data_IF_688908332070
#
_entry.id   IF_688908332070
#
_cell.length_a   1.000
_cell.length_b   1.000
_cell.length_c   1.000
_cell.angle_alpha   90.00
_cell.angle_beta   90.00
_cell.angle_gamma   90.00
#
_symmetry.space_group_name_H-M   'P 1'
#
loop_
_entity.id
_entity.type
_entity.pdbx_description
1 polymer ?
#
# COMPACT_ATOMS: atom_id res chain seq x y z
N UNK A 1 7.32 7.91 -2.81
CA UNK A 1 6.34 8.53 -1.59
C UNK A 1 7.19 8.67 -0.67
N UNK A 2 6.95 9.68 0.27
CA UNK A 2 7.92 9.88 1.49
C UNK A 2 6.73 9.05 2.66
N UNK A 3 7.15 8.42 3.53
CA UNK A 3 6.12 7.96 4.96
C UNK A 3 4.45 8.79 5.36
N UNK A 4 4.57 10.26 5.52
CA UNK A 4 3.75 10.21 5.49
C UNK A 4 2.35 10.57 4.61
N UNK A 5 3.17 10.89 3.38
CA UNK A 5 2.17 10.68 2.13
C UNK A 5 1.41 9.46 1.80
N UNK A 6 2.29 8.11 2.32
CA UNK A 6 1.89 6.84 2.17
C UNK A 6 1.09 6.69 3.30
N UNK A 7 0.85 7.06 4.78
CA UNK A 7 0.20 6.63 5.54
C UNK A 7 -0.84 7.88 5.63
N UNK A 8 -0.94 8.59 4.74
CA UNK A 8 -2.32 9.46 4.12
C UNK A 8 -3.29 8.89 3.51
N UNK A 9 -2.56 8.77 2.50
CA UNK A 9 -3.11 7.76 1.78
C UNK A 9 -3.80 6.77 1.39
N UNK A 10 -2.91 6.00 2.66
CA UNK A 10 -3.87 4.77 3.25
C UNK A 10 -4.84 5.23 4.12
N UNK A 11 -4.77 5.87 4.92
CA UNK A 11 -5.79 6.23 5.98
C UNK A 11 -7.31 6.79 5.19
N UNK A 12 -6.69 7.83 3.71
CA UNK A 12 -7.80 7.80 3.61
C UNK A 12 -8.35 7.02 2.83
N UNK A 13 -7.56 6.09 1.95
CA UNK A 13 -8.24 4.70 1.25
C UNK A 13 -9.20 3.66 2.56
N UNK A 14 -8.93 3.83 3.66
CA UNK A 14 -10.09 3.42 4.39
C UNK A 14 -11.45 4.20 4.98
N UNK A 15 -11.06 5.17 4.43
CA UNK A 15 -12.23 6.28 4.55
C UNK A 15 -11.88 6.93 6.37
N UNK A 16 -10.70 6.77 7.03
CA UNK A 16 -10.32 6.85 8.46
C UNK A 16 -10.36 8.81 8.39
N UNK A 17 -11.20 9.04 9.22
CA UNK A 17 -11.03 10.46 9.27
C UNK A 17 -10.26 10.99 10.66
N UNK A 18 -9.08 12.43 10.49
CA UNK A 18 -8.36 12.71 11.26
C UNK A 18 -8.79 12.96 13.06
N UNK A 19 -10.50 12.92 13.07
CA UNK A 19 -11.08 13.03 14.22
C UNK A 19 -10.66 11.80 14.94
N UNK A 20 -11.42 11.13 13.84
CA UNK A 20 -11.59 9.28 14.63
C UNK A 20 -9.89 8.81 14.69
N UNK A 21 -8.78 9.51 14.59
CA UNK A 21 -7.35 8.74 14.49
C UNK A 21 -6.75 9.65 15.98
N UNK A 22 -7.22 11.01 16.14
CA UNK A 22 -6.98 11.77 16.62
C UNK A 22 -7.60 11.25 18.19
N UNK A 23 -8.90 11.24 18.38
CA UNK A 23 -9.55 10.33 19.26
C UNK A 23 -8.95 9.02 20.06
N UNK A 24 -8.68 8.38 18.67
CA UNK A 24 -7.93 6.72 19.60
C UNK A 24 -6.84 6.84 19.70
N UNK A 25 -5.80 7.91 19.38
CA UNK A 25 -4.48 8.17 19.59
C UNK A 25 -4.46 9.20 20.68
N UNK A 26 -4.82 9.65 21.16
CA UNK A 26 -5.27 10.51 22.39
C UNK A 26 -3.97 11.95 22.06
N UNK A 27 -4.64 12.99 21.04
CA UNK A 27 -4.04 13.47 20.59
C UNK A 27 -4.99 14.44 19.73
N UNK A 28 -4.67 16.03 19.41
CA UNK A 28 -5.89 16.88 19.01
C UNK A 28 -5.82 16.38 16.87
N UNK A 29 -6.66 16.56 16.76
CA UNK A 29 -7.03 16.39 15.67
C UNK A 29 -6.14 17.28 14.54
N UNK A 30 -5.42 18.15 14.62
CA UNK A 30 -4.42 19.20 14.28
C UNK A 30 -3.41 18.74 14.19
N UNK A 31 -2.79 18.10 15.17
CA UNK A 31 -1.70 17.22 15.53
C UNK A 31 -1.43 16.22 14.47
N UNK A 32 -2.52 15.45 13.99
CA UNK A 32 -2.70 14.18 12.85
C UNK A 32 -2.36 14.90 11.95
N UNK A 33 -3.16 15.79 11.34
CA UNK A 33 -2.59 16.58 10.24
C UNK A 33 -1.16 17.52 9.82
N UNK A 34 -0.66 17.60 10.96
CA UNK A 34 0.50 18.31 10.88
C UNK A 34 1.44 17.08 10.36
N UNK A 35 1.35 16.11 11.34
CA UNK A 35 1.91 14.76 10.55
C UNK A 35 1.77 14.21 9.37
N UNK A 36 0.49 14.29 8.58
CA UNK A 36 -0.17 13.65 7.30
C UNK A 36 0.38 14.85 6.18
N UNK A 37 0.50 16.56 6.85
CA UNK A 37 1.26 17.01 5.88
C UNK A 37 2.88 17.14 5.77
N UNK A 38 3.52 16.82 6.48
CA UNK A 38 4.98 16.58 6.88
C UNK A 38 5.42 17.74 7.27
N UNK A 39 4.64 18.33 8.04
CA UNK A 39 5.18 19.97 8.70
C UNK A 39 5.76 19.33 9.82
N UNK A 40 5.82 18.50 10.92
CA UNK A 40 5.32 17.62 11.75
C UNK A 40 5.87 16.23 11.18
N UNK A 41 7.61 16.20 11.75
CA UNK A 41 7.54 14.51 12.16
C UNK A 41 6.99 13.67 12.63
N UNK A 42 7.05 11.78 12.18
CA UNK A 42 5.64 11.67 12.64
C UNK A 42 6.33 10.72 14.23
N UNK A 43 6.00 10.89 15.31
CA UNK A 43 6.94 10.19 16.52
C UNK A 43 6.64 8.63 16.51
N UNK A 44 7.69 8.51 16.68
CA UNK A 44 7.61 6.52 16.84
C UNK A 44 6.98 5.94 17.98
N UNK A 45 5.99 6.86 18.56
CA UNK A 45 4.96 5.74 19.45
C UNK A 45 3.85 6.27 18.60
N UNK A 46 3.30 7.19 18.05
CA UNK A 46 2.36 7.14 17.08
C UNK A 46 2.56 6.39 15.60
N UNK A 47 3.43 5.85 14.98
CA UNK A 47 3.60 5.20 14.28
C UNK A 47 4.16 3.67 14.67
N UNK A 48 4.31 3.76 15.77
CA UNK A 48 4.01 1.98 16.27
C UNK A 48 2.27 1.53 16.42
N UNK A 49 1.58 2.35 17.08
CA UNK A 49 0.68 2.50 17.77
C UNK A 49 -0.29 2.09 16.49
N UNK A 50 -0.17 3.30 14.99
CA UNK A 50 -0.75 2.72 13.86
C UNK A 50 -0.52 1.38 12.85
N UNK A 51 0.96 1.06 13.33
CA UNK A 51 0.83 -0.14 12.80
C UNK A 51 -0.02 -1.20 13.55
N UNK A 52 0.13 -0.86 14.92
CA UNK A 52 -0.57 -2.01 15.44
C UNK A 52 -2.24 -2.18 15.33
N UNK A 53 -2.54 -0.75 15.00
CA UNK A 53 -4.43 -0.89 14.41
C UNK A 53 -4.58 -1.00 13.08
N UNK A 54 -3.12 -0.82 12.56
CA UNK A 54 -3.52 -1.65 10.89
C UNK A 54 -2.39 -2.73 10.94
N UNK A 55 -2.59 -3.86 11.02
CA UNK A 55 -1.81 -5.30 10.97
C UNK A 55 -1.26 -5.63 9.43
N UNK A 56 -2.72 -5.04 8.33
CA UNK A 56 -2.49 -4.84 7.11
C UNK A 56 -1.15 -4.13 6.50
N UNK A 57 -0.43 -3.46 7.09
CA UNK A 57 0.53 -2.22 6.80
C UNK A 57 1.55 -3.43 6.65
N UNK A 58 2.30 -3.28 5.87
CA UNK A 58 3.87 -4.01 5.26
C UNK A 58 5.04 -2.64 5.89
N UNK A 59 5.46 -3.21 6.67
CA UNK A 59 6.63 -2.25 7.19
C UNK A 59 7.69 -2.29 6.33
N UNK A 60 8.07 -3.12 5.07
CA UNK A 60 9.16 -2.98 4.39
C UNK A 60 8.50 -1.78 3.36
N UNK A 61 7.34 -1.94 2.69
CA UNK A 61 6.61 -1.04 1.76
C UNK A 61 6.25 -0.14 2.24
N UNK A 62 6.22 0.44 3.93
CA UNK A 62 6.14 1.99 4.04
C UNK A 62 7.39 2.29 4.45
N UNK A 63 8.59 1.64 4.58
CA UNK A 63 9.82 2.63 5.11
C UNK A 63 10.89 2.29 3.42
N UNK A 64 10.43 1.76 2.30
CA UNK A 64 10.98 1.35 0.96
C UNK A 64 10.30 2.92 0.35
N UNK A 65 11.65 3.36 -0.61
CA UNK A 65 11.27 4.19 -1.49
C UNK A 65 10.56 4.20 -3.12
N UNK A 66 10.64 3.24 -2.79
CA UNK A 66 10.26 2.32 -4.43
C UNK A 66 8.78 2.04 -4.18
N UNK A 67 8.06 1.20 -3.30
CA UNK A 67 6.53 1.13 -3.21
C UNK A 67 5.35 2.40 -2.80
N UNK A 68 4.81 2.49 -3.57
CA UNK A 68 3.63 3.67 -3.35
C UNK A 68 2.58 3.42 -2.96
N UNK A 69 2.05 1.68 -2.62
CA UNK A 69 1.39 1.65 -1.92
C UNK A 69 2.01 0.55 -0.34
N UNK A 70 1.63 0.55 0.74
CA UNK A 70 1.55 0.40 1.94
C UNK A 70 1.12 -0.89 2.09
N UNK A 71 0.36 -1.65 1.03
CA UNK A 71 -0.86 -2.46 2.07
C UNK A 71 -0.35 -3.68 1.24
N UNK A 72 0.10 -5.30 1.73
CA UNK A 72 0.40 -6.11 0.92
C UNK A 72 -0.94 -6.27 0.21
N UNK A 73 -0.63 -5.61 -1.03
CA UNK A 73 -1.54 -6.17 -1.93
C UNK A 73 -0.98 -7.78 -2.40
N UNK A 74 -2.01 -8.48 -2.65
CA UNK A 74 -1.61 -9.78 -2.99
C UNK A 74 -1.73 -9.32 -4.70
N UNK A 75 -0.16 -9.53 -4.95
CA UNK A 75 -0.21 -8.75 -6.42
C UNK A 75 -0.99 -9.09 -7.00
N UNK A 76 -1.60 -8.18 -8.25
CA UNK A 76 -2.89 -8.63 -9.11
C UNK A 76 -1.09 -9.38 -10.34
N UNK A 77 -1.37 -10.63 -10.09
CA UNK A 77 -0.93 -11.39 -11.29
C UNK A 77 -1.50 -10.89 -12.73
N UNK A 78 -1.41 -9.53 -13.34
CA UNK A 78 -1.07 -9.18 -14.62
C UNK A 78 -0.63 -9.97 -15.38
N UNK A 79 -0.80 -11.41 -15.75
CA UNK A 79 -0.54 -12.42 -16.25
C UNK A 79 -0.40 -11.36 -18.11
N UNK A 80 0.24 -10.44 -18.10
CA UNK A 80 0.75 -10.27 -19.35
C UNK A 80 1.20 -11.19 -20.27
N UNK A 81 0.69 -11.63 -20.88
CA UNK A 81 1.17 -12.86 -21.41
C UNK A 81 2.18 -12.71 -22.06
N UNK A 82 3.55 -13.62 -21.62
CA UNK A 82 4.37 -12.85 -22.26
C UNK A 82 4.39 -13.74 -23.67
N UNK A 83 5.50 -13.10 -24.82
CA UNK A 83 5.57 -13.58 -26.10
C UNK A 83 6.55 -14.98 -25.86
N UNK A 84 6.62 -15.70 -25.03
CA UNK A 84 6.55 -16.25 -24.70
C UNK A 84 5.43 -17.96 -24.88
N UNK A 85 4.51 -17.19 -23.72
CA UNK A 85 3.51 -17.72 -23.87
C UNK A 85 2.41 -18.01 -24.97
N UNK A 86 2.58 -16.52 -25.83
CA UNK A 86 1.14 -16.67 -27.10
C UNK A 86 2.41 -17.51 -28.17
N UNK A 87 3.80 -18.00 -28.33
CA UNK A 87 4.21 -18.24 -29.25
C UNK A 87 4.01 -20.29 -29.01
N UNK A 88 3.93 -20.33 -27.08
CA UNK A 88 3.64 -21.38 -26.43
C UNK A 88 2.17 -22.18 -27.74
N UNK A 89 0.89 -21.14 -27.05
CA UNK A 89 -0.17 -21.32 -27.40
C UNK A 89 -0.83 -21.63 -28.91
N UNK A 90 0.51 -20.80 -29.78
CA UNK A 90 0.51 -21.25 -31.02
C UNK A 90 0.95 -22.38 -31.53
N UNK A 91 2.35 -23.08 -30.96
CA UNK A 91 2.89 -24.27 -30.90
C UNK A 91 1.42 -25.59 -31.02
N UNK A 92 1.08 -24.76 -29.58
CA UNK A 92 -0.12 -26.21 -29.14
C UNK A 92 -1.34 -26.13 -30.37
N UNK A 93 -1.61 -24.72 -30.80
CA UNK A 93 -3.00 -24.73 -31.86
C UNK A 93 -2.31 -25.10 -32.91
N UNK A 94 -1.08 -25.29 -33.34
CA UNK A 94 -0.76 -25.83 -34.53
C UNK A 94 -0.85 -27.51 -34.66
N UNK A 95 -0.12 -28.04 -33.38
CA UNK A 95 -0.06 -29.45 -33.05
C UNK A 95 -1.31 -29.94 -32.67
N UNK A 96 -2.62 -29.48 -32.34
CA UNK A 96 -3.87 -30.12 -32.26
C UNK A 96 -4.63 -29.77 -33.70
N UNK A 97 -3.90 -29.17 -34.49
CA UNK A 97 -4.66 -29.39 -36.16
C UNK A 97 -4.06 -30.86 -36.82
N UNK A 98 -3.02 -31.23 -36.50
CA UNK A 98 -2.60 -32.02 -37.71
C UNK A 98 -2.58 -33.27 -36.97
N UNK A 99 -3.47 -33.77 -35.70
CA UNK A 99 -3.96 -34.85 -34.79
C UNK A 99 -5.69 -34.59 -35.63
#
# INVERSE_FOLDING_TARGET
MKIYQKIREYSKGKGETMKEIADAYGVTPQSIQLYFAGKNAIPLNFLAWYIEKHPDIDLYALFSNEQQSIVSEPKAEYQTKSKKQDVIDKIVSILNKEL
#
